data_IF_992563434900
#
_entry.id   IF_992563434900
#
_cell.length_a   1.000
_cell.length_b   1.000
_cell.length_c   1.000
_cell.angle_alpha   90.00
_cell.angle_beta   90.00
_cell.angle_gamma   90.00
#
_symmetry.space_group_name_H-M   'P 1'
#
loop_
_entity.id
_entity.type
_entity.pdbx_description
1 polymer ?
#
# COMPACT_ATOMS: atom_id res chain seq x y z
N UNK A 1 -51.46 -5.50 59.69
CA UNK A 1 -50.81 -4.05 59.40
C UNK A 1 -49.60 -4.41 59.28
N UNK A 2 -49.30 -4.75 60.35
CA UNK A 2 -47.05 -4.73 61.05
C UNK A 2 -46.57 -5.63 59.68
N UNK A 3 -46.88 -6.91 59.32
CA UNK A 3 -46.71 -8.13 58.46
C UNK A 3 -46.99 -7.22 56.95
N UNK A 4 -47.83 -6.41 56.74
CA UNK A 4 -47.61 -6.01 55.44
C UNK A 4 -47.10 -4.91 55.39
N UNK A 5 -46.80 -3.94 56.25
CA UNK A 5 -45.89 -2.90 56.40
C UNK A 5 -44.60 -3.57 56.35
N UNK A 6 -44.11 -4.50 56.64
CA UNK A 6 -42.70 -4.99 56.16
C UNK A 6 -42.31 -5.47 55.37
N UNK A 7 -43.50 -6.33 54.61
CA UNK A 7 -43.48 -7.21 53.32
C UNK A 7 -43.38 -5.65 52.29
N UNK A 8 -44.02 -4.78 52.41
CA UNK A 8 -43.80 -3.28 51.40
C UNK A 8 -42.62 -3.23 51.71
N UNK A 9 -42.13 -2.32 52.64
CA UNK A 9 -40.68 -1.90 53.08
C UNK A 9 -39.48 -2.98 52.92
N UNK A 10 -39.66 -4.11 52.36
CA UNK A 10 -38.63 -5.48 52.04
C UNK A 10 -38.85 -4.96 50.23
N UNK A 11 -40.14 -5.97 49.89
CA UNK A 11 -40.10 -6.21 48.66
C UNK A 11 -40.10 -4.58 47.80
N UNK A 12 -40.20 -3.85 48.05
CA UNK A 12 -40.13 -2.90 47.06
C UNK A 12 -38.64 -2.14 46.54
N UNK A 13 -38.07 -2.20 47.45
CA UNK A 13 -36.63 -1.81 47.64
C UNK A 13 -35.99 -3.49 46.57
N UNK A 14 -36.37 -4.65 46.37
CA UNK A 14 -35.84 -5.73 46.17
C UNK A 14 -36.30 -5.97 44.69
N UNK A 15 -37.60 -5.15 44.40
CA UNK A 15 -38.34 -5.30 42.91
C UNK A 15 -37.16 -4.25 42.44
N UNK A 16 -37.72 -3.25 43.05
CA UNK A 16 -36.61 -1.44 42.77
C UNK A 16 -35.06 -1.80 42.34
N UNK A 17 -34.57 -2.63 42.76
CA UNK A 17 -32.99 -3.05 42.79
C UNK A 17 -33.09 -3.96 41.50
N UNK A 18 -33.67 -5.09 41.87
CA UNK A 18 -33.72 -5.92 40.48
C UNK A 18 -34.23 -5.29 38.64
N UNK A 19 -35.36 -4.65 38.79
CA UNK A 19 -35.76 -3.43 37.73
C UNK A 19 -34.15 -2.91 36.90
N UNK A 20 -33.45 -2.18 38.47
CA UNK A 20 -32.68 -1.22 37.99
C UNK A 20 -31.43 -2.06 37.41
N UNK A 21 -31.15 -3.23 37.67
CA UNK A 21 -30.39 -4.24 37.38
C UNK A 21 -30.47 -4.51 36.34
N UNK A 22 -31.61 -5.08 35.98
CA UNK A 22 -32.22 -5.55 34.38
C UNK A 22 -32.13 -4.06 33.43
N UNK A 23 -32.80 -2.75 33.78
CA UNK A 23 -33.21 -1.59 32.99
C UNK A 23 -30.98 -1.10 32.48
N UNK A 24 -30.01 -1.69 33.55
CA UNK A 24 -29.02 -0.92 33.68
C UNK A 24 -28.48 -2.30 32.26
N UNK A 25 -28.38 -3.35 32.51
CA UNK A 25 -28.42 -4.19 31.06
C UNK A 25 -28.90 -4.22 30.09
N UNK A 26 -30.21 -3.60 30.19
CA UNK A 26 -30.99 -3.28 28.74
C UNK A 26 -30.81 -2.37 27.56
N UNK A 27 -29.87 -1.45 28.49
CA UNK A 27 -29.07 -0.03 27.96
C UNK A 27 -27.91 -0.22 26.82
N UNK A 28 -28.04 -0.96 25.60
CA UNK A 28 -26.87 -0.93 25.07
C UNK A 28 -26.38 0.42 24.12
N UNK A 29 -25.24 1.33 24.38
CA UNK A 29 -24.58 1.90 23.84
C UNK A 29 -23.63 1.89 22.63
N UNK A 30 -23.96 1.95 21.41
CA UNK A 30 -23.15 1.83 20.36
C UNK A 30 -22.37 3.79 19.72
N UNK A 31 -21.17 3.24 20.41
CA UNK A 31 -20.04 4.25 19.86
C UNK A 31 -20.53 4.82 18.32
N UNK A 32 -19.98 6.53 17.93
CA UNK A 32 -20.33 6.77 16.59
C UNK A 32 -19.24 5.87 15.88
N UNK A 33 -19.29 5.68 14.73
CA UNK A 33 -18.36 5.27 13.46
C UNK A 33 -18.76 3.86 13.67
N UNK A 34 -19.51 3.47 14.67
CA UNK A 34 -19.86 1.64 14.80
C UNK A 34 -21.26 1.40 14.32
N UNK A 35 -21.44 0.10 14.20
CA UNK A 35 -22.92 -0.20 13.45
C UNK A 35 -23.60 -1.43 14.31
N UNK A 36 -24.72 -1.76 15.19
CA UNK A 36 -24.75 -3.22 15.63
C UNK A 36 -25.76 -3.76 15.03
N UNK A 37 -25.49 -5.30 14.92
CA UNK A 37 -25.80 -6.19 14.57
C UNK A 37 -26.81 -6.77 15.81
N UNK A 38 -28.34 -6.74 15.69
CA UNK A 38 -29.14 -7.36 16.81
C UNK A 38 -29.09 -9.07 16.49
N UNK A 39 -28.51 -10.30 17.09
CA UNK A 39 -28.17 -11.56 17.28
C UNK A 39 -29.35 -11.98 18.44
N UNK A 40 -30.33 -12.67 17.87
CA UNK A 40 -31.62 -13.80 18.21
C UNK A 40 -31.20 -14.79 18.67
N UNK A 41 -30.56 -15.25 20.01
CA UNK A 41 -30.49 -16.50 19.89
C UNK A 41 -29.21 -17.17 19.11
N UNK A 42 -28.53 -16.69 18.86
CA UNK A 42 -27.20 -16.65 18.02
C UNK A 42 -27.49 -16.85 16.45
N UNK A 43 -28.36 -16.21 15.99
CA UNK A 43 -29.01 -15.85 14.60
C UNK A 43 -28.94 -14.46 14.38
N UNK A 44 -28.25 -14.17 13.30
CA UNK A 44 -28.33 -12.36 12.80
C UNK A 44 -29.53 -12.22 12.41
N UNK A 45 -29.70 -11.43 13.27
CA UNK A 45 -31.24 -10.50 12.21
C UNK A 45 -31.08 -9.59 11.23
N UNK A 46 -31.96 -9.39 10.11
CA UNK A 46 -31.64 -8.28 9.95
C UNK A 46 -31.88 -7.00 9.85
N UNK A 47 -31.64 -6.40 11.57
CA UNK A 47 -32.04 -5.26 12.05
C UNK A 47 -30.57 -4.82 12.31
N UNK A 48 -29.77 -4.03 11.49
CA UNK A 48 -28.44 -2.65 11.99
C UNK A 48 -29.50 -1.54 13.05
N UNK A 49 -28.61 -2.04 13.67
CA UNK A 49 -29.08 -0.62 14.84
C UNK A 49 -28.21 0.33 14.64
N UNK A 50 -28.27 1.71 14.30
CA UNK A 50 -27.33 3.13 13.93
C UNK A 50 -26.28 3.33 15.04
N UNK A 51 -25.52 4.23 15.61
CA UNK A 51 -24.84 4.67 16.53
C UNK A 51 -25.63 5.65 17.05
N UNK A 52 -25.76 5.13 18.88
CA UNK A 52 -26.90 5.93 19.89
C UNK A 52 -26.86 4.72 20.94
N UNK A 53 -27.99 5.43 21.69
CA UNK A 53 -28.74 4.42 23.17
C UNK A 53 -29.36 3.23 22.29
N UNK A 54 -29.77 2.00 22.33
CA UNK A 54 -30.50 1.40 22.41
C UNK A 54 -30.88 0.46 23.98
N UNK A 55 -32.34 0.27 23.31
CA UNK A 55 -33.22 -0.69 24.30
C UNK A 55 -33.21 -2.12 23.56
N UNK A 56 -32.63 -2.57 24.28
CA UNK A 56 -32.38 -4.06 24.49
C UNK A 56 -32.74 -5.12 25.37
N UNK A 57 -34.35 -6.09 24.91
CA UNK A 57 -34.60 -7.13 26.37
C UNK A 57 -33.78 -8.01 26.25
N UNK A 58 -33.18 -7.89 28.14
CA UNK A 58 -32.16 -8.81 28.18
C UNK A 58 -32.77 -9.71 28.17
N UNK A 59 -34.78 -10.37 28.51
CA UNK A 59 -34.94 -11.46 28.70
C UNK A 59 -35.13 -12.43 27.49
N UNK A 60 -34.52 -11.91 26.20
CA UNK A 60 -35.05 -12.64 25.23
C UNK A 60 -33.45 -13.32 24.53
N UNK A 61 -32.41 -13.31 24.87
CA UNK A 61 -31.12 -13.57 24.62
C UNK A 61 -30.37 -13.04 23.19
N UNK A 62 -31.04 -11.68 23.27
CA UNK A 62 -30.34 -10.85 22.39
C UNK A 62 -28.98 -10.15 22.84
N UNK A 63 -28.43 -10.55 21.97
CA UNK A 63 -26.66 -9.86 22.25
C UNK A 63 -27.00 -8.76 20.71
N UNK A 64 -26.00 -7.87 20.89
CA UNK A 64 -25.48 -6.67 20.02
C UNK A 64 -24.00 -6.97 19.25
N UNK A 65 -24.25 -7.40 18.68
CA UNK A 65 -22.27 -7.61 17.65
C UNK A 65 -22.00 -6.27 16.84
N UNK A 66 -20.68 -5.82 17.55
CA UNK A 66 -20.76 -4.69 16.85
C UNK A 66 -19.83 -4.33 16.04
N UNK A 67 -19.59 -3.43 14.94
CA UNK A 67 -19.17 -3.82 13.84
C UNK A 67 -18.63 -2.03 13.12
N UNK A 68 -17.45 -2.02 13.29
CA UNK A 68 -16.79 -0.81 11.83
C UNK A 68 -17.92 -0.27 11.01
N UNK A 69 -18.60 1.03 11.24
CA UNK A 69 -19.06 2.03 9.68
C UNK A 69 -18.21 2.59 9.27
N UNK A 70 -17.23 2.70 9.43
CA UNK A 70 -16.40 3.79 8.95
C UNK A 70 -15.65 2.65 7.96
N UNK A 71 -14.46 3.57 7.30
CA UNK A 71 -13.79 3.09 6.26
C UNK A 71 -12.94 2.54 6.76
N UNK A 72 -12.19 0.98 6.57
CA UNK A 72 -11.66 0.16 6.80
C UNK A 72 -10.15 0.19 5.88
N UNK A 73 -8.63 0.08 6.16
CA UNK A 73 -8.12 0.11 5.40
C UNK A 73 -7.00 -1.04 5.90
N UNK A 74 -7.23 -1.88 4.79
CA UNK A 74 -5.98 -3.70 4.97
C UNK A 74 -4.77 -2.92 3.96
N UNK A 75 -3.47 -3.09 4.72
CA UNK A 75 -1.92 -2.52 3.98
C UNK A 75 -1.34 -4.16 4.15
N UNK A 76 -1.27 -4.84 2.70
CA UNK A 76 -0.31 -5.90 2.65
C UNK A 76 1.48 -5.28 2.40
N UNK A 77 2.06 -5.98 3.51
CA UNK A 77 3.36 -5.63 3.30
C UNK A 77 4.10 -4.39 4.32
N UNK A 78 3.04 -4.16 5.52
CA UNK A 78 3.04 -3.34 6.56
C UNK A 78 2.59 -4.69 7.69
N UNK A 79 4.10 -5.50 8.27
CA UNK A 79 4.05 -6.04 9.21
C UNK A 79 3.96 -5.36 10.75
N UNK A 80 3.78 -4.55 10.57
CA UNK A 80 4.52 -3.69 11.90
C UNK A 80 3.46 -3.51 12.61
N UNK A 81 3.01 -4.20 13.49
CA UNK A 81 1.18 -4.35 14.23
C UNK A 81 1.58 -3.46 15.42
N UNK A 82 2.31 -2.54 15.99
CA UNK A 82 2.56 -1.36 16.97
C UNK A 82 1.57 -0.23 16.59
N UNK A 83 1.30 0.00 15.30
CA UNK A 83 0.53 1.05 14.83
C UNK A 83 -0.85 1.11 14.63
N UNK A 84 -1.40 -0.43 14.76
CA UNK A 84 -2.85 -0.75 13.77
C UNK A 84 -3.55 -0.23 14.98
N UNK A 85 -5.07 0.08 14.07
CA UNK A 85 -6.35 0.91 15.19
C UNK A 85 -6.93 0.03 14.67
N UNK A 86 -8.27 0.16 15.50
CA UNK A 86 -9.68 -0.67 14.91
C UNK A 86 -10.06 -0.29 13.48
N UNK A 87 -9.29 0.38 12.75
CA UNK A 87 -10.00 0.74 11.49
C UNK A 87 -8.92 0.56 10.87
N UNK A 88 -7.61 0.10 10.82
CA UNK A 88 -6.42 -0.14 10.26
C UNK A 88 -5.69 -1.49 10.35
N UNK A 89 -5.66 -2.60 9.62
CA UNK A 89 -4.69 -3.84 9.44
C UNK A 89 -3.99 -3.77 8.47
N UNK A 90 -2.68 -4.65 8.97
CA UNK A 90 -1.82 -4.65 8.04
C UNK A 90 -1.53 -6.23 8.09
N UNK A 91 -0.77 -6.49 7.35
CA UNK A 91 0.00 -8.18 6.80
C UNK A 91 0.69 -8.25 5.49
N UNK A 92 1.46 -9.56 5.99
CA UNK A 92 2.71 -9.77 5.20
C UNK A 92 2.54 -9.49 3.27
N UNK A 93 3.87 -9.34 3.10
CA UNK A 93 3.79 -9.32 1.53
C UNK A 93 2.77 -9.86 0.45
N UNK A 94 2.32 -10.41 -0.21
CA UNK A 94 1.39 -10.78 -1.51
C UNK A 94 2.42 -11.53 -2.07
N UNK A 95 2.55 -12.70 -2.02
CA UNK A 95 3.55 -13.39 -3.11
C UNK A 95 2.59 -13.90 -4.22
N UNK A 96 2.95 -13.78 -5.22
CA UNK A 96 1.81 -13.88 -6.64
C UNK A 96 3.22 -14.21 -7.69
N UNK A 97 2.76 -15.24 -8.49
CA UNK A 97 3.65 -15.76 -10.09
C UNK A 97 2.47 -14.72 -10.87
N UNK A 98 3.01 -14.43 -11.77
CA UNK A 98 2.52 -13.41 -12.73
C UNK A 98 2.43 -14.61 -14.06
N UNK A 99 1.80 -14.07 -15.11
CA UNK A 99 0.96 -14.84 -16.02
C UNK A 99 2.28 -15.27 -16.87
N UNK A 100 3.62 -14.25 -16.93
CA UNK A 100 4.67 -14.51 -17.10
C UNK A 100 5.94 -15.53 -16.80
N UNK A 101 5.25 -15.90 -15.71
CA UNK A 101 5.83 -16.98 -14.72
C UNK A 101 7.08 -16.40 -13.59
N UNK A 102 6.88 -15.21 -13.94
CA UNK A 102 7.74 -14.16 -12.66
C UNK A 102 7.21 -13.96 -11.38
N UNK A 103 7.74 -14.34 -10.69
CA UNK A 103 7.78 -14.51 -8.94
C UNK A 103 7.98 -12.95 -8.65
N UNK A 104 6.78 -12.55 -8.09
CA UNK A 104 6.57 -11.03 -7.22
C UNK A 104 5.84 -10.85 -6.14
N UNK A 105 6.93 -10.20 -5.72
CA UNK A 105 5.92 -10.28 -3.58
C UNK A 105 5.81 -8.64 -4.26
N UNK A 106 4.41 -8.51 -3.30
CA UNK A 106 3.33 -7.15 -3.54
C UNK A 106 3.05 -6.42 -2.63
N UNK A 107 3.44 -5.32 -2.34
CA UNK A 107 2.46 -4.55 -1.49
C UNK A 107 1.32 -3.61 -1.94
N UNK A 108 -0.01 -4.16 -0.80
CA UNK A 108 -1.42 -3.30 -1.52
C UNK A 108 -1.69 -2.59 -0.65
N UNK A 109 -2.16 -1.55 -0.17
CA UNK A 109 -3.70 -1.44 0.06
C UNK A 109 -4.90 -1.25 0.11
N UNK A 110 -6.03 -1.63 0.08
CA UNK A 110 -7.07 -2.28 0.29
C UNK A 110 -8.17 -1.04 1.14
N UNK A 111 -9.10 0.11 0.99
CA UNK A 111 -10.01 0.48 1.52
C UNK A 111 -11.19 -0.21 0.94
N UNK A 112 -12.28 -0.44 2.25
CA UNK A 112 -13.06 -1.25 2.10
C UNK A 112 -14.13 -0.60 3.26
N UNK A 113 -15.35 -0.54 3.07
CA UNK A 113 -16.67 -0.09 4.09
C UNK A 113 -17.38 -1.26 4.20
N UNK A 114 -17.99 -1.90 5.30
CA UNK A 114 -18.94 -2.75 5.81
C UNK A 114 -20.38 -2.05 5.10
N UNK A 115 -20.96 -2.68 4.11
CA UNK A 115 -22.22 -2.86 3.56
C UNK A 115 -23.35 -3.02 4.75
N UNK A 116 -24.14 -1.84 5.15
CA UNK A 116 -25.10 -2.23 5.80
C UNK A 116 -25.98 -2.63 6.02
N UNK A 117 -26.54 -3.36 4.63
CA UNK A 117 -27.72 -3.79 4.14
C UNK A 117 -26.98 -5.51 3.84
N UNK A 118 -25.87 -5.65 3.86
CA UNK A 118 -25.25 -7.03 3.71
C UNK A 118 -24.92 -7.39 5.28
N UNK A 119 -24.62 -6.67 6.18
CA UNK A 119 -24.26 -7.39 7.43
C UNK A 119 -24.58 -8.25 7.87
N UNK A 120 -25.80 -8.59 7.67
CA UNK A 120 -26.03 -9.92 7.92
C UNK A 120 -25.53 -11.36 8.13
N UNK A 121 -25.28 -11.19 6.38
CA UNK A 121 -24.41 -12.32 5.44
C UNK A 121 -23.02 -12.63 5.95
N UNK A 122 -22.46 -11.21 5.99
CA UNK A 122 -21.36 -10.85 6.23
C UNK A 122 -21.30 -11.62 7.38
N UNK A 123 -21.75 -11.03 8.59
CA UNK A 123 -21.60 -11.97 10.13
C UNK A 123 -21.65 -13.22 9.86
N UNK A 124 -22.63 -14.17 9.38
CA UNK A 124 -23.13 -15.07 9.80
C UNK A 124 -21.56 -16.19 7.83
N UNK A 125 -21.13 -15.33 7.83
CA UNK A 125 -19.97 -15.86 6.87
C UNK A 125 -18.29 -15.71 7.68
N UNK A 126 -18.24 -14.47 8.48
CA UNK A 126 -16.93 -14.10 8.98
C UNK A 126 -16.88 -13.92 10.41
N UNK A 127 -18.49 -13.62 10.51
CA UNK A 127 -18.31 -13.14 12.32
C UNK A 127 -17.76 -11.82 12.78
N UNK A 128 -17.48 -11.15 13.74
CA UNK A 128 -17.14 -10.12 13.64
C UNK A 128 -15.63 -9.85 13.65
N UNK A 129 -14.67 -10.92 14.18
CA UNK A 129 -13.22 -11.23 14.69
C UNK A 129 -13.06 -11.70 12.78
N UNK A 130 -13.72 -11.99 12.30
CA UNK A 130 -13.20 -12.74 11.03
C UNK A 130 -13.21 -11.61 9.56
N UNK A 131 -13.57 -10.66 9.97
CA UNK A 131 -13.65 -9.25 8.73
C UNK A 131 -12.20 -8.91 8.09
N UNK A 132 -11.53 -8.57 8.95
CA UNK A 132 -10.08 -8.78 8.39
C UNK A 132 -9.28 -10.06 8.30
N UNK A 133 -9.31 -11.04 8.13
CA UNK A 133 -9.19 -12.20 7.37
C UNK A 133 -10.11 -12.64 5.80
N UNK A 134 -11.02 -12.16 5.89
CA UNK A 134 -12.10 -11.98 4.64
C UNK A 134 -11.74 -10.64 3.79
N UNK A 135 -11.34 -9.55 4.27
CA UNK A 135 -11.03 -8.81 3.14
C UNK A 135 -9.35 -9.13 3.07
N UNK A 136 -8.33 -9.57 3.78
CA UNK A 136 -7.33 -10.06 3.02
C UNK A 136 -7.30 -11.14 1.90
N UNK A 137 -8.30 -12.42 2.62
CA UNK A 137 -8.02 -13.38 1.63
C UNK A 137 -8.90 -13.41 0.30
N UNK A 138 -9.72 -12.69 0.78
CA UNK A 138 -11.01 -11.90 -0.60
C UNK A 138 -9.56 -11.21 -1.83
N UNK A 139 -9.07 -10.58 -0.85
CA UNK A 139 -7.85 -9.38 -1.95
C UNK A 139 -7.05 -9.99 -2.64
N UNK A 140 -6.22 -11.17 -1.80
CA UNK A 140 -5.74 -11.82 -1.96
C UNK A 140 -6.17 -12.60 -2.89
N UNK A 141 -6.86 -13.28 -3.19
CA UNK A 141 -7.55 -14.38 -4.36
C UNK A 141 -7.79 -13.53 -5.56
N UNK A 142 -8.30 -12.32 -5.62
CA UNK A 142 -8.86 -11.09 -6.92
C UNK A 142 -7.73 -11.26 -7.57
N UNK A 143 -6.43 -10.26 -6.27
CA UNK A 143 -5.18 -10.14 -7.24
C UNK A 143 -4.22 -11.17 -7.83
N UNK A 144 -4.06 -12.13 -7.28
CA UNK A 144 -3.73 -13.89 -7.70
C UNK A 144 -4.48 -13.91 -9.15
N UNK A 145 -5.49 -13.99 -8.79
CA UNK A 145 -6.46 -14.29 -9.78
C UNK A 145 -6.28 -13.07 -11.29
N UNK A 146 -6.05 -12.29 -10.99
CA UNK A 146 -6.21 -10.90 -12.22
C UNK A 146 -4.63 -10.80 -12.43
N UNK A 147 -3.36 -11.45 -11.99
CA UNK A 147 -2.03 -11.06 -11.76
C UNK A 147 -1.44 -12.28 -12.62
N UNK A 148 -1.82 -13.52 -12.70
CA UNK A 148 -2.11 -15.15 -12.69
C UNK A 148 -2.70 -15.16 -14.38
N UNK A 149 -3.32 -13.53 -14.86
CA UNK A 149 -3.53 -14.30 -16.19
C UNK A 149 -2.44 -13.99 -17.77
N UNK A 150 -2.37 -14.97 -18.68
CA UNK A 150 -1.41 -14.98 -19.55
C UNK A 150 -1.19 -13.90 -20.33
N UNK A 151 -2.13 -12.62 -20.18
CA UNK A 151 -1.70 -11.20 -20.76
C UNK A 151 -1.21 -10.42 -19.87
N UNK A 152 -0.77 -10.72 -18.41
CA UNK A 152 0.02 -9.61 -17.47
C UNK A 152 1.55 -10.32 -17.25
N UNK A 153 1.85 -9.37 -17.60
CA UNK A 153 3.68 -9.51 -17.88
C UNK A 153 4.36 -8.14 -16.49
N UNK A 154 5.32 -8.73 -15.92
CA UNK A 154 6.28 -7.51 -15.67
C UNK A 154 6.27 -6.21 -16.07
N UNK A 155 6.70 -6.03 -17.48
CA UNK A 155 6.64 -5.11 -17.69
C UNK A 155 5.24 -4.21 -17.34
N UNK A 156 3.86 -4.59 -16.97
CA UNK A 156 2.89 -4.24 -16.85
C UNK A 156 2.84 -3.37 -15.39
N UNK A 157 3.60 -3.92 -14.34
CA UNK A 157 3.59 -3.58 -13.52
C UNK A 157 4.30 -2.14 -13.19
N UNK A 158 5.77 -2.02 -13.90
CA UNK A 158 6.09 -0.59 -14.37
C UNK A 158 6.41 0.42 -14.85
N UNK A 159 5.35 0.07 -16.03
CA UNK A 159 5.06 1.35 -16.76
C UNK A 159 3.72 2.00 -16.82
N UNK A 160 3.66 2.51 -18.25
CA UNK A 160 2.57 3.44 -18.55
C UNK A 160 0.84 2.26 -18.12
N UNK A 161 1.13 0.91 -18.82
CA UNK A 161 0.14 0.07 -18.24
C UNK A 161 -0.35 -0.34 -17.16
N UNK A 162 0.47 0.30 -15.96
CA UNK A 162 0.23 -0.23 -14.67
C UNK A 162 -1.39 0.11 -14.51
N UNK A 163 -1.35 1.96 -14.94
CA UNK A 163 -2.84 1.99 -14.77
C UNK A 163 -3.68 1.82 -14.54
N UNK A 164 -3.65 0.93 -16.18
CA UNK A 164 -4.65 0.47 -16.80
C UNK A 164 -4.80 -1.22 -15.70
N UNK A 165 -3.49 -1.70 -15.38
CA UNK A 165 -3.74 -3.02 -14.25
C UNK A 165 -4.49 -2.51 -13.05
N UNK A 166 -4.06 -1.78 -12.67
CA UNK A 166 -5.10 -0.83 -11.34
C UNK A 166 -6.13 -1.05 -11.21
N UNK A 167 -6.49 -0.40 -12.39
CA UNK A 167 -8.37 -0.21 -13.16
C UNK A 167 -8.47 -1.65 -12.93
N UNK A 168 -8.26 -2.08 -13.52
CA UNK A 168 -8.74 -4.14 -13.77
C UNK A 168 -8.68 -4.80 -12.47
N UNK A 169 -7.36 -4.69 -11.51
CA UNK A 169 -7.38 -5.19 -10.31
C UNK A 169 -8.34 -4.21 -9.03
N UNK A 170 -8.92 -3.41 -9.12
CA UNK A 170 -9.86 -2.39 -8.72
C UNK A 170 -11.13 -3.05 -8.94
N UNK A 171 -11.36 -3.39 -10.28
CA UNK A 171 -12.74 -3.79 -11.34
C UNK A 171 -13.11 -5.24 -10.17
N UNK A 172 -11.52 -5.74 -10.45
CA UNK A 172 -12.29 -7.53 -9.59
C UNK A 172 -12.11 -7.14 -8.09
N UNK A 173 -11.64 -6.74 -7.78
CA UNK A 173 -11.66 -6.72 -6.26
C UNK A 173 -13.44 -6.10 -5.63
N UNK A 174 -13.62 -4.81 -6.07
CA UNK A 174 -14.63 -4.63 -6.32
C UNK A 174 -15.65 -5.30 -6.14
N UNK A 175 -15.56 -6.18 -7.36
CA UNK A 175 -16.52 -7.26 -7.43
C UNK A 175 -17.02 -8.44 -6.45
N UNK A 176 -15.66 -9.12 -6.34
CA UNK A 176 -15.29 -10.01 -5.23
C UNK A 176 -15.48 -9.57 -3.85
N UNK A 177 -15.13 -8.47 -3.60
CA UNK A 177 -15.54 -7.59 -2.29
C UNK A 177 -17.17 -7.40 -2.16
N UNK A 178 -17.35 -6.92 -2.79
CA UNK A 178 -18.79 -6.62 -2.96
C UNK A 178 -19.86 -7.82 -2.64
N UNK A 179 -19.31 -9.15 -3.20
CA UNK A 179 -20.22 -10.04 -2.98
C UNK A 179 -19.98 -10.77 -1.90
N UNK A 180 -19.12 -10.16 -0.78
CA UNK A 180 -18.67 -10.84 0.27
C UNK A 180 -19.28 -9.34 1.33
N UNK A 181 -19.93 -8.49 1.07
CA UNK A 181 -21.17 -7.29 1.67
C UNK A 181 -19.83 -6.30 2.27
N UNK A 182 -18.63 -6.37 1.29
CA UNK A 182 -17.66 -5.32 1.58
C UNK A 182 -18.03 -3.62 0.16
N UNK A 183 -18.05 -3.12 0.49
CA UNK A 183 -17.62 -1.57 -0.60
C UNK A 183 -16.52 -1.26 -0.53
N UNK A 184 -15.77 -1.57 -1.76
CA UNK A 184 -14.64 -1.38 -1.68
C UNK A 184 -14.40 0.42 -2.20
N UNK A 185 -13.82 1.39 -1.65
CA UNK A 185 -13.90 2.46 -1.46
C UNK A 185 -12.68 3.29 -2.65
N UNK A 186 -11.51 2.54 -2.11
CA UNK A 186 -10.16 2.37 -2.77
C UNK A 186 -9.34 1.58 -2.72
N UNK A 187 -8.17 1.42 -4.01
CA UNK A 187 -7.34 0.10 -4.26
C UNK A 187 -6.36 1.21 -4.40
N UNK A 188 -4.97 0.36 -4.20
CA UNK A 188 -3.75 1.02 -4.71
C UNK A 188 -2.80 0.12 -4.44
N UNK A 189 -2.01 -0.04 -5.32
CA UNK A 189 -1.18 -0.77 -5.66
C UNK A 189 0.00 -0.40 -5.23
N UNK A 190 1.01 -0.80 -4.17
CA UNK A 190 2.34 -0.63 -3.56
C UNK A 190 3.93 -0.80 -4.35
N UNK A 191 4.42 -0.91 -3.45
CA UNK A 191 5.47 -1.53 -3.87
C UNK A 191 5.76 -2.84 -4.58
N UNK A 192 6.53 -3.28 -5.39
CA UNK A 192 6.67 -4.63 -6.15
C UNK A 192 8.44 -4.95 -6.04
N UNK A 193 8.45 -5.67 -5.45
CA UNK A 193 9.54 -6.27 -5.35
C UNK A 193 9.98 -7.62 -6.22
N UNK A 194 10.78 -7.81 -7.54
CA UNK A 194 11.08 -8.75 -8.09
C UNK A 194 11.84 -9.89 -7.29
N UNK A 195 12.60 -9.72 -6.68
CA UNK A 195 13.50 -10.46 -5.53
C UNK A 195 14.74 -10.76 -6.61
N UNK A 196 15.51 -11.85 -6.77
CA UNK A 196 16.19 -12.40 -7.99
C UNK A 196 16.04 -11.88 -9.14
N UNK A 197 14.75 -12.29 -9.24
CA UNK A 197 14.27 -12.24 -10.54
C UNK A 197 14.50 -10.96 -10.84
N UNK A 198 14.29 -9.91 -10.37
CA UNK A 198 14.52 -8.14 -10.80
C UNK A 198 16.08 -7.79 -10.87
N UNK A 199 16.89 -9.08 -10.06
CA UNK A 199 18.54 -8.57 -10.95
C UNK A 199 18.63 -8.97 -12.46
N UNK A 200 18.19 -10.19 -12.23
CA UNK A 200 18.33 -10.85 -13.92
C UNK A 200 17.68 -10.22 -14.73
N UNK A 201 16.25 -9.75 -14.44
CA UNK A 201 15.93 -8.67 -15.72
C UNK A 201 16.62 -7.57 -15.75
N UNK A 202 16.75 -6.36 -15.07
CA UNK A 202 17.85 -5.32 -14.50
C UNK A 202 19.15 -5.59 -15.59
N UNK A 203 19.76 -6.59 -15.52
CA UNK A 203 20.64 -6.82 -16.47
C UNK A 203 20.23 -7.40 -17.81
N UNK A 204 19.32 -8.13 -18.26
CA UNK A 204 19.20 -8.35 -19.47
C UNK A 204 18.61 -6.65 -20.05
N UNK A 205 17.67 -6.34 -19.23
CA UNK A 205 17.66 -4.67 -19.55
C UNK A 205 18.92 -3.75 -20.37
N UNK A 206 19.54 -4.23 -18.95
CA UNK A 206 20.91 -3.20 -19.40
C UNK A 206 21.08 -4.45 -20.48
N UNK A 207 21.67 -5.55 -20.90
CA UNK A 207 22.25 -6.03 -21.77
C UNK A 207 21.75 -5.37 -23.30
N UNK A 208 20.05 -4.82 -23.16
CA UNK A 208 19.78 -4.89 -24.37
C UNK A 208 19.73 -3.77 -24.92
N UNK A 209 19.78 -2.25 -23.77
CA UNK A 209 19.93 -1.24 -24.11
C UNK A 209 21.31 -1.14 -24.67
N UNK A 210 22.68 -1.58 -24.37
CA UNK A 210 23.74 -1.40 -24.30
C UNK A 210 23.57 -2.11 -26.09
N UNK A 211 23.19 -3.12 -26.14
CA UNK A 211 22.92 -3.87 -27.61
C UNK A 211 22.50 -2.74 -28.83
N UNK A 212 21.44 -1.87 -28.29
CA UNK A 212 20.54 -1.16 -29.85
C UNK A 212 21.53 -0.04 -29.17
N UNK A 213 22.51 0.17 -27.86
CA UNK A 213 23.23 1.58 -28.26
C UNK A 213 24.70 1.30 -29.24
N UNK A 214 25.16 -0.04 -29.40
CA UNK A 214 26.10 -0.22 -29.95
C UNK A 214 25.43 -0.54 -32.08
N UNK A 215 24.30 -1.10 -31.73
CA UNK A 215 23.45 -0.55 -32.95
C UNK A 215 23.20 0.63 -33.90
N UNK A 216 23.01 1.62 -32.96
CA UNK A 216 22.69 3.15 -33.01
C UNK A 216 24.31 3.49 -33.57
N UNK A 217 25.20 3.01 -32.60
CA UNK A 217 25.91 3.78 -33.28
C UNK A 217 27.05 3.17 -34.40
N UNK A 218 26.80 1.93 -34.82
CA UNK A 218 27.17 1.38 -35.51
C UNK A 218 26.68 1.74 -36.75
N UNK A 219 25.54 1.60 -36.91
CA UNK A 219 24.28 2.51 -37.96
C UNK A 219 24.83 4.26 -37.90
N UNK A 220 25.15 4.87 -37.71
CA UNK A 220 26.07 6.17 -37.15
C UNK A 220 26.75 6.18 -38.37
N UNK A 221 28.07 5.32 -37.85
CA UNK A 221 29.30 5.27 -38.65
C UNK A 221 29.18 4.76 -40.09
N UNK A 222 27.99 3.97 -39.89
CA UNK A 222 28.04 3.20 -41.48
C UNK A 222 27.44 4.43 -42.28
N UNK A 223 26.28 5.40 -41.77
CA UNK A 223 25.49 6.52 -42.45
C UNK A 223 27.35 7.73 -42.56
N UNK A 224 28.09 7.81 -41.82
CA UNK A 224 28.77 8.82 -42.01
C UNK A 224 30.39 8.31 -42.79
N UNK A 225 30.37 6.89 -43.31
CA UNK A 225 31.41 6.15 -44.49
C UNK A 225 30.42 6.22 -45.35
N UNK A 226 28.89 6.19 -45.49
CA UNK A 226 28.27 6.24 -46.51
C UNK A 226 28.77 7.86 -46.95
N UNK A 227 27.92 8.77 -46.58
CA UNK A 227 28.14 10.14 -46.59
C UNK A 227 29.57 10.52 -47.03
N UNK A 228 30.96 10.09 -47.07
CA UNK A 228 32.18 10.07 -47.29
C UNK A 228 32.39 9.34 -48.43
N UNK A 229 31.56 8.04 -48.69
CA UNK A 229 32.05 8.05 -50.40
C UNK A 229 30.89 8.42 -50.78
N UNK A 230 29.94 9.27 -51.26
CA UNK A 230 29.58 9.86 -51.94
C UNK A 230 29.82 11.51 -52.45
N UNK A 231 30.47 11.63 -51.28
CA UNK A 231 31.51 12.79 -51.68
C UNK A 231 32.39 12.98 -52.02
N UNK A 232 32.93 11.43 -52.36
CA UNK A 232 34.28 11.37 -53.06
C UNK A 232 34.37 11.18 -54.39
N UNK A 233 33.41 11.32 -55.30
CA UNK A 233 32.85 11.38 -56.63
C UNK A 233 33.16 13.06 -56.92
N UNK A 234 31.98 13.70 -56.10
CA UNK A 234 32.23 15.11 -56.08
C UNK A 234 33.09 15.83 -55.85
N UNK A 235 34.61 15.34 -55.11
CA UNK A 235 35.88 15.91 -55.26
C UNK A 235 36.47 15.83 -56.51
N UNK A 236 36.10 14.86 -57.65
CA UNK A 236 36.24 15.05 -58.97
C UNK A 236 37.69 15.78 -59.25
N UNK A 237 38.67 15.20 -59.93
CA UNK A 237 40.14 15.41 -60.10
C UNK A 237 40.92 16.52 -59.30
N UNK A 238 40.89 16.53 -58.09
CA UNK A 238 41.25 17.30 -56.98
C UNK A 238 42.31 16.50 -56.49
N UNK A 239 43.62 16.24 -56.70
CA UNK A 239 44.93 16.01 -56.37
C UNK A 239 44.54 14.87 -55.54
N UNK A 240 44.96 13.50 -55.36
CA UNK A 240 44.98 12.73 -53.82
C UNK A 240 45.07 13.55 -52.53
N UNK A 241 46.35 14.37 -52.51
CA UNK A 241 46.77 14.99 -51.89
C UNK A 241 46.05 15.99 -51.01
N UNK A 242 44.53 16.71 -51.70
CA UNK A 242 43.90 17.65 -50.91
C UNK A 242 43.05 16.49 -50.19
N UNK A 243 42.26 15.26 -50.38
CA UNK A 243 41.91 14.18 -50.23
C UNK A 243 42.15 13.84 -48.83
N UNK A 244 43.57 13.32 -48.82
CA UNK A 244 44.14 12.97 -48.13
C UNK A 244 44.66 13.80 -46.69
N UNK A 245 44.63 15.66 -46.77
CA UNK A 245 44.73 16.92 -45.93
C UNK A 245 42.97 16.92 -45.58
N UNK A 246 42.44 16.76 -46.29
CA UNK A 246 40.64 16.65 -45.41
C UNK A 246 40.39 15.60 -44.61
N UNK A 247 41.07 14.27 -44.64
CA UNK A 247 40.97 13.08 -44.46
C UNK A 247 41.98 13.35 -42.96
N UNK A 248 43.38 13.88 -42.80
CA UNK A 248 44.06 13.93 -41.69
C UNK A 248 43.24 15.37 -40.92
N UNK A 249 42.74 16.15 -41.16
CA UNK A 249 41.48 17.12 -40.59
C UNK A 249 40.66 16.68 -39.96
N UNK A 250 39.98 15.76 -40.51
CA UNK A 250 38.67 14.78 -39.83
C UNK A 250 39.30 14.40 -39.17
N UNK A 251 40.79 13.59 -38.81
CA UNK A 251 41.08 12.83 -37.73
C UNK A 251 41.70 13.86 -36.31
N UNK A 252 42.39 15.22 -36.80
CA UNK A 252 42.57 15.53 -35.77
C UNK A 252 41.48 16.48 -35.03
N UNK A 253 40.16 16.71 -36.31
CA UNK A 253 39.31 16.94 -35.13
C UNK A 253 38.51 15.71 -34.31
N UNK A 254 38.54 14.79 -34.77
CA UNK A 254 38.40 13.62 -33.36
C UNK A 254 39.22 13.50 -32.35
N UNK A 255 40.49 13.61 -32.46
CA UNK A 255 41.75 13.58 -31.45
C UNK A 255 41.49 15.05 -31.04
N UNK A 256 41.27 16.03 -30.80
CA UNK A 256 40.85 17.46 -30.17
C UNK A 256 39.75 17.02 -29.50
N UNK A 257 38.54 16.29 -29.76
CA UNK A 257 37.13 16.13 -29.31
C UNK A 257 37.30 14.52 -28.26
N UNK A 258 38.67 14.34 -28.49
CA UNK A 258 38.28 13.08 -27.18
C UNK A 258 39.01 13.41 -26.14
N UNK A 259 38.53 13.22 -25.22
CA UNK A 259 39.10 13.61 -23.63
C UNK A 259 40.47 13.13 -23.41
N UNK A 260 41.19 13.62 -23.46
CA UNK A 260 42.84 13.12 -22.95
C UNK A 260 43.22 12.12 -22.11
N UNK A 261 43.11 10.70 -22.94
CA UNK A 261 43.49 9.84 -21.34
C UNK A 261 44.23 9.96 -20.27
N UNK A 262 43.91 10.60 -19.25
CA UNK A 262 44.15 10.84 -18.04
C UNK A 262 43.70 12.33 -17.72
N UNK A 263 43.27 13.10 -17.60
CA UNK A 263 42.37 14.41 -17.04
C UNK A 263 41.69 13.66 -15.99
N UNK A 264 42.33 13.05 -15.25
CA UNK A 264 41.30 12.91 -14.06
C UNK A 264 40.51 14.64 -13.92
N UNK A 265 39.40 14.23 -14.15
CA UNK A 265 38.34 15.14 -13.69
C UNK A 265 38.68 15.30 -12.09
N UNK A 266 39.28 16.47 -11.57
CA UNK A 266 39.21 16.82 -10.05
C UNK A 266 38.08 17.72 -9.81
N UNK A 267 36.97 17.44 -10.06
CA UNK A 267 35.56 18.50 -9.94
C UNK A 267 35.90 17.90 -8.06
N UNK A 268 36.75 18.21 -7.30
CA UNK A 268 35.96 18.71 -6.05
C UNK A 268 34.78 19.34 -6.13
N UNK A 269 34.18 18.54 -5.37
CA UNK A 269 32.76 19.51 -5.10
C UNK A 269 32.87 20.66 -3.69
N UNK A 270 32.98 21.91 -4.51
CA UNK A 270 33.26 23.21 -3.44
C UNK A 270 31.57 22.72 -2.68
N UNK A 271 32.24 22.45 -1.76
CA UNK A 271 31.33 22.62 -0.34
C UNK A 271 30.92 24.18 0.54
N UNK A 272 30.47 24.66 -0.34
CA UNK A 272 29.74 25.49 0.15
C UNK A 272 29.52 25.71 1.99
N UNK A 273 30.31 25.75 2.67
CA UNK A 273 30.20 26.06 3.72
C UNK A 273 29.30 27.23 4.26
N UNK A 274 27.83 26.92 4.10
CA UNK A 274 27.13 28.43 4.66
C UNK A 274 27.17 28.03 6.34
N UNK A 275 27.71 29.60 6.50
CA UNK A 275 28.21 29.94 8.07
C UNK A 275 26.72 30.30 8.44
N UNK A 276 26.16 29.26 9.36
CA UNK A 276 25.54 29.07 10.68
C UNK A 276 25.73 30.34 11.72
N UNK A 277 25.04 31.14 11.59
CA UNK A 277 25.27 32.82 12.59
C UNK A 277 24.76 31.77 14.40
N UNK A 278 26.17 31.75 15.27
CA UNK A 278 26.07 31.28 16.45
C UNK A 278 24.71 32.52 16.95
N UNK A 279 23.98 31.74 17.75
CA UNK A 279 22.91 31.91 18.96
C UNK A 279 23.70 32.12 19.96
N UNK A 280 23.02 33.39 21.13
CA UNK A 280 24.26 33.61 22.26
C UNK A 280 23.56 32.45 23.48
N UNK A 281 24.57 31.78 23.98
CA UNK A 281 24.32 31.50 25.31
C UNK A 281 23.52 32.25 25.90
N UNK A 282 22.72 30.75 26.62
CA UNK A 282 21.58 31.10 28.34
C UNK A 282 21.85 30.52 28.91
N UNK A 283 22.69 30.34 29.99
CA UNK A 283 23.04 29.69 31.07
C UNK A 283 21.59 29.07 31.73
N UNK A 284 21.67 28.45 32.54
CA UNK A 284 20.88 27.59 33.72
C UNK A 284 20.32 26.34 33.63
N UNK A 285 21.38 25.49 34.37
CA UNK A 285 21.22 24.64 35.42
C UNK A 285 20.55 25.03 36.35
N UNK A 286 19.57 24.20 37.43
CA UNK A 286 20.31 23.55 37.97
C UNK A 286 19.25 21.96 38.28
N UNK A 287 20.30 21.14 38.72
CA UNK A 287 20.08 20.14 39.87
C UNK A 287 18.70 19.78 40.55
N UNK A 288 18.39 18.75 40.21
CA UNK A 288 17.25 17.84 41.79
C UNK A 288 17.13 16.73 41.26
N UNK A 289 18.19 15.74 41.53
CA UNK A 289 17.68 14.92 43.01
C UNK A 289 16.56 13.89 43.00
N UNK A 290 17.16 12.72 42.56
CA UNK A 290 16.64 11.22 42.81
C UNK A 290 15.53 11.59 44.26
N UNK A 291 14.69 10.83 44.17
CA UNK A 291 14.82 9.35 45.27
C UNK A 291 14.72 8.35 44.79
N UNK A 292 15.67 7.48 45.34
CA UNK A 292 15.11 5.92 45.79
C UNK A 292 14.10 5.78 46.78
N UNK A 293 13.26 4.66 46.34
CA UNK A 293 12.72 3.78 47.15
C UNK A 293 12.37 2.63 46.65
N UNK A 294 13.17 1.55 47.40
CA UNK A 294 12.89 0.02 47.95
C UNK A 294 11.52 -0.12 48.36
N UNK A 295 10.60 -1.52 48.54
CA UNK A 295 10.12 -1.66 49.20
C UNK A 295 8.53 -2.60 48.97
N UNK A 296 8.74 -3.54 48.86
CA UNK A 296 7.37 -4.77 49.56
C UNK A 296 6.71 -4.94 48.34
#
# INVERSE_FOLDING_TARGET
MVALIIFLVIVIPVVGLLAWLILDEAFVRIDSGKLGLVVNRGKATDKSLPPGPHFVPVLRRISIEVYPSLELAYRAGDDDSEHWTDFEHGGPVLKVTLGDRADVDLSYTVRVRLDPTALKQTHERFGPDGIWSAVRDTSARAIRSTLSSPDVGIDDLFGAARVDLEARLSESLGGMLGADGFEMTSFSLGDVDLGRTGDVIQATVRARLELEREQAEAATRRAEVQTDLELLPLLGDASMDQALRYREVGVWRQFVRAPLPGAVSSSSPLSATTARPAAPDAAGEPEASAPDQDGS
#
